data_IF_240055665321
#
_entry.id   IF_240055665321
#
_cell.length_a   1.000
_cell.length_b   1.000
_cell.length_c   1.000
_cell.angle_alpha   90.00
_cell.angle_beta   90.00
_cell.angle_gamma   90.00
#
_symmetry.space_group_name_H-M   'P 1'
#
loop_
_entity.id
_entity.type
_entity.pdbx_description
1 polymer ?
#
# COMPACT_ATOMS: atom_id res chain seq x y z
N UNK A 1 10.53 -21.52 1.83
CA UNK A 1 10.66 -20.99 2.03
C UNK A 1 9.43 -20.25 3.07
N UNK A 2 10.03 -20.66 3.80
CA UNK A 2 8.89 -20.30 3.89
C UNK A 2 9.06 -19.52 4.35
N UNK A 3 8.49 -18.64 4.56
CA UNK A 3 9.11 -17.82 5.14
C UNK A 3 7.82 -16.77 4.55
N UNK A 4 7.72 -15.39 5.03
CA UNK A 4 6.82 -14.61 4.68
C UNK A 4 6.79 -14.51 3.23
N UNK A 5 5.54 -14.09 2.68
CA UNK A 5 4.75 -13.58 1.87
C UNK A 5 4.65 -12.17 1.57
N UNK A 6 5.49 -11.37 0.86
CA UNK A 6 6.07 -10.18 0.64
C UNK A 6 5.59 -10.07 -0.92
N UNK A 7 4.53 -8.82 -1.28
CA UNK A 7 4.91 -8.28 -2.58
C UNK A 7 5.27 -7.05 -2.64
N UNK A 8 5.72 -6.40 -3.59
CA UNK A 8 5.66 -4.44 -3.77
C UNK A 8 5.24 -4.16 -5.05
N UNK A 9 4.34 -3.14 -4.62
CA UNK A 9 3.81 -2.33 -6.31
C UNK A 9 4.60 -0.75 -6.52
N UNK A 10 4.05 0.17 -7.69
CA UNK A 10 4.13 1.35 -7.28
C UNK A 10 2.52 2.20 -7.00
N UNK A 11 3.00 3.34 -6.28
CA UNK A 11 1.79 3.53 -5.87
C UNK A 11 1.96 5.07 -5.66
N UNK A 12 1.42 5.55 -6.85
CA UNK A 12 1.46 7.66 -6.71
C UNK A 12 2.98 7.92 -6.97
N UNK A 13 4.07 6.59 -7.34
CA UNK A 13 5.30 6.98 -7.45
C UNK A 13 5.84 6.44 -6.66
N UNK A 14 5.60 5.85 -5.75
CA UNK A 14 6.24 5.74 -4.58
C UNK A 14 5.91 3.98 -3.74
N UNK A 15 7.22 3.41 -3.33
CA UNK A 15 6.80 2.11 -3.33
C UNK A 15 6.02 1.51 -2.47
N UNK A 16 5.35 0.38 -2.63
CA UNK A 16 4.47 0.18 -1.70
C UNK A 16 4.62 -1.24 -0.98
N UNK A 17 5.33 -1.62 -0.78
CA UNK A 17 5.20 -3.19 0.20
C UNK A 17 4.38 -3.57 1.07
N UNK A 18 4.07 -4.71 1.32
CA UNK A 18 2.66 -5.16 1.58
C UNK A 18 3.09 -6.70 2.45
N UNK A 19 3.18 -7.14 3.39
CA UNK A 19 3.06 -8.55 4.46
C UNK A 19 1.87 -8.76 4.71
N UNK A 20 1.24 -9.61 3.88
CA UNK A 20 -0.02 -9.94 4.37
C UNK A 20 -0.47 -11.19 5.58
N UNK A 21 0.80 -11.82 5.96
CA UNK A 21 0.93 -12.32 6.63
C UNK A 21 1.03 -11.51 8.19
N UNK A 22 1.05 -10.52 8.15
CA UNK A 22 1.42 -9.60 9.14
C UNK A 22 0.07 -8.31 9.36
N UNK A 23 -0.67 -8.52 7.85
CA UNK A 23 -1.82 -7.45 7.64
C UNK A 23 -1.13 -6.07 7.77
N UNK A 24 -0.23 -5.90 7.23
CA UNK A 24 0.48 -4.70 7.31
C UNK A 24 1.21 -3.89 6.16
N UNK A 25 1.11 -3.18 5.44
CA UNK A 25 2.11 -2.39 4.86
C UNK A 25 2.41 -1.39 4.94
N UNK A 26 3.76 -0.88 4.16
CA UNK A 26 4.54 0.29 4.08
C UNK A 26 4.52 0.96 2.83
N UNK A 27 4.06 2.63 3.14
CA UNK A 27 4.44 3.31 1.81
C UNK A 27 4.63 5.15 2.48
N UNK A 28 5.85 5.11 1.54
CA UNK A 28 6.46 6.22 1.64
C UNK A 28 6.95 6.72 2.98
N UNK A 29 7.68 5.17 3.31
CA UNK A 29 8.39 5.23 4.40
C UNK A 29 7.73 5.26 5.98
N UNK A 30 6.51 5.11 5.55
CA UNK A 30 5.43 4.91 7.32
C UNK A 30 4.80 3.33 6.69
N UNK A 31 4.91 2.98 7.86
CA UNK A 31 4.13 1.44 8.36
C UNK A 31 2.90 1.60 8.53
N UNK A 32 1.61 1.01 7.96
CA UNK A 32 0.23 0.82 7.99
C UNK A 32 -0.14 -0.42 8.18
N UNK A 33 -1.26 -0.34 9.05
CA UNK A 33 -2.03 -1.62 9.19
C UNK A 33 -3.31 -1.33 8.95
N UNK A 34 -3.80 -3.10 8.73
CA UNK A 34 -5.42 -3.50 8.13
C UNK A 34 -5.47 -3.08 6.58
N UNK A 35 -6.64 -2.28 6.16
CA UNK A 35 -7.34 -3.10 4.46
C UNK A 35 -6.34 -2.23 3.83
N UNK A 36 -5.03 -2.69 2.96
CA UNK A 36 -4.39 -2.50 2.24
C UNK A 36 -5.20 -1.54 0.93
N UNK A 37 -6.07 -2.61 0.63
CA UNK A 37 -6.89 -2.53 -0.54
C UNK A 37 -7.55 -0.89 -1.01
N UNK A 38 -8.12 -1.13 0.59
CA UNK A 38 -9.03 0.56 0.74
C UNK A 38 -8.01 1.52 1.13
N UNK A 39 -6.61 1.69 1.61
CA UNK A 39 -5.99 2.28 1.52
C UNK A 39 -5.27 2.89 0.21
N UNK A 40 -5.07 1.67 -1.03
CA UNK A 40 -4.74 2.40 -2.19
C UNK A 40 -5.73 2.55 -2.59
N UNK A 41 -7.32 2.52 -2.81
CA UNK A 41 -7.90 2.87 -3.48
C UNK A 41 -8.38 4.40 -3.06
N UNK A 42 -8.33 4.75 -1.50
CA UNK A 42 -8.31 6.19 -0.93
C UNK A 42 -7.41 7.29 -1.73
N UNK A 43 -6.16 6.68 -1.94
CA UNK A 43 -4.94 7.40 -2.38
C UNK A 43 -4.82 7.98 -3.91
N UNK A 44 -5.83 6.56 -4.40
CA UNK A 44 -5.94 7.12 -5.60
C UNK A 44 -7.21 8.04 -6.11
N UNK A 45 -7.64 7.76 -5.39
CA UNK A 45 -9.51 8.74 -5.36
C UNK A 45 -8.64 9.98 -5.01
N UNK A 46 -7.88 10.29 -4.20
CA UNK A 46 -7.65 11.66 -3.83
C UNK A 46 -6.91 12.38 -4.56
N UNK A 47 -6.16 11.36 -5.14
CA UNK A 47 -5.12 11.93 -6.80
C UNK A 47 -5.77 12.13 -7.44
N UNK A 48 -6.94 11.34 -7.86
CA UNK A 48 -7.85 11.83 -9.24
C UNK A 48 -8.57 13.30 -8.85
N UNK A 49 -9.09 13.36 -7.87
CA UNK A 49 -9.95 14.13 -7.42
C UNK A 49 -9.11 15.89 -7.73
N UNK A 50 -7.72 15.50 -7.68
CA UNK A 50 -7.27 17.31 -7.54
C UNK A 50 -7.26 17.38 -9.05
N UNK A 51 -7.13 16.27 -9.72
CA UNK A 51 -6.86 16.70 -11.61
C UNK A 51 -8.41 17.22 -11.86
N UNK A 52 -9.31 17.54 -10.90
CA UNK A 52 -10.72 18.39 -11.63
C UNK A 52 -10.33 19.57 -11.69
#
# INVERSE_FOLDING_TARGET
>A
MKGEYHWSRGLLGHKLDYWPSRNKFMWKGKVHTGDVVGFIRNREKEHGKTTV
#
